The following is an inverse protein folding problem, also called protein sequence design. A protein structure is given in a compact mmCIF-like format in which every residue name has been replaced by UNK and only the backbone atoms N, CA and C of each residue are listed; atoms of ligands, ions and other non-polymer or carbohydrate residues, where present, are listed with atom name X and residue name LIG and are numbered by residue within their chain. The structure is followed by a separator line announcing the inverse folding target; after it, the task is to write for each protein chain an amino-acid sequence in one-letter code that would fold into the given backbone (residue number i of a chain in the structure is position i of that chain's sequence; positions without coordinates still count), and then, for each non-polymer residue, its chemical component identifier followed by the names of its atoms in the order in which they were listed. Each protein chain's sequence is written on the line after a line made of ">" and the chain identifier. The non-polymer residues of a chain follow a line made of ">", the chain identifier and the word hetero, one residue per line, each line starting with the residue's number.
data_IF_638264057713
#
_entry.id   IF_638264057713
#
_cell.length_a   1.000
_cell.length_b   1.000
_cell.length_c   1.000
_cell.angle_alpha   90.00
_cell.angle_beta   90.00
_cell.angle_gamma   90.00
#
_symmetry.space_group_name_H-M   'P 1'
#
loop_
_entity.id
_entity.type
_entity.pdbx_description
1 polymer ?
#
# COMPACT_ATOMS: atom_id res chain seq x y z
N UNK A 1 7.78 -2.84 8.03
CA UNK A 1 7.18 -2.85 6.77
C UNK A 1 8.91 -3.20 6.13
N UNK A 2 9.03 -2.07 6.33
CA UNK A 2 10.55 -1.97 5.58
C UNK A 2 11.99 -2.65 6.42
N UNK A 3 11.77 -2.12 7.75
CA UNK A 3 12.19 -2.85 9.08
C UNK A 3 12.55 -4.14 8.86
N UNK A 4 11.00 -4.70 9.01
CA UNK A 4 11.25 -6.59 8.86
C UNK A 4 11.63 -7.28 7.47
N UNK A 5 11.32 -6.24 6.45
CA UNK A 5 11.26 -7.28 4.87
C UNK A 5 11.90 -5.82 4.09
N UNK A 6 13.39 -5.71 3.96
CA UNK A 6 13.95 -4.68 3.48
C UNK A 6 14.13 -4.53 1.59
N UNK A 7 13.63 -6.16 1.10
CA UNK A 7 13.54 -6.28 -0.21
C UNK A 7 12.25 -5.17 -0.81
N UNK A 8 11.26 -5.20 0.04
CA UNK A 8 10.20 -4.50 0.11
C UNK A 8 10.47 -3.75 -0.27
N UNK A 9 11.52 -2.32 0.18
CA UNK A 9 12.06 -0.97 -0.23
C UNK A 9 12.17 -0.79 -1.71
N UNK A 10 12.97 -2.09 -2.46
CA UNK A 10 13.45 -2.13 -3.38
C UNK A 10 12.82 -2.08 -4.86
N UNK A 11 11.42 -2.28 -4.26
CA UNK A 11 10.00 -2.73 -4.95
C UNK A 11 9.49 -1.11 -5.37
N UNK A 12 9.61 -0.52 -4.18
CA UNK A 12 9.11 0.43 -4.14
C UNK A 12 10.22 1.47 -4.93
N UNK A 13 9.70 2.49 -5.92
CA UNK A 13 11.21 3.07 -6.96
C UNK A 13 11.00 4.55 -6.31
N UNK A 14 10.37 5.21 -5.58
CA UNK A 14 10.91 6.22 -4.98
C UNK A 14 11.73 6.35 -4.15
N UNK A 15 11.50 5.08 -2.79
CA UNK A 15 12.28 4.99 -1.29
C UNK A 15 13.62 3.89 -2.12
N UNK A 16 14.12 3.46 -2.80
CA UNK A 16 15.39 2.48 -3.34
C UNK A 16 16.68 3.30 -2.96
N UNK A 17 17.45 2.69 -1.78
CA UNK A 17 18.59 2.84 -1.45
C UNK A 17 18.44 3.96 -0.37
N UNK A 18 17.31 4.54 -0.43
CA UNK A 18 17.17 5.74 0.86
C UNK A 18 17.73 5.29 2.22
N UNK A 19 18.06 6.18 3.32
CA UNK A 19 18.10 5.76 4.31
C UNK A 19 17.02 5.54 5.19
N UNK A 20 16.83 4.67 6.30
CA UNK A 20 15.30 4.37 7.13
C UNK A 20 14.85 5.58 7.48
N UNK A 21 15.71 6.51 8.21
CA UNK A 21 15.40 7.77 8.62
C UNK A 21 13.98 8.54 7.75
N UNK A 22 15.08 8.58 6.61
CA UNK A 22 14.65 9.77 5.59
C UNK A 22 12.86 8.90 4.67
N UNK A 23 13.31 7.24 4.71
CA UNK A 23 11.92 6.75 4.13
C UNK A 23 10.50 7.17 5.13
N UNK A 24 10.93 6.78 6.64
CA UNK A 24 10.13 7.10 7.45
C UNK A 24 9.63 8.86 7.67
N UNK A 25 9.88 9.73 7.11
CA UNK A 25 9.94 11.13 7.14
C UNK A 25 9.12 11.69 5.68
N UNK A 26 8.93 10.21 5.02
CA UNK A 26 8.35 10.68 3.35
C UNK A 26 7.13 10.94 3.73
N UNK A 27 6.45 12.16 3.27
CA UNK A 27 5.14 12.22 2.89
C UNK A 27 4.85 11.83 2.21
N UNK A 28 5.21 11.08 0.98
CA UNK A 28 4.60 10.07 -0.11
C UNK A 28 4.57 8.77 0.74
N UNK A 29 5.54 8.40 1.09
CA UNK A 29 5.12 7.02 2.31
C UNK A 29 3.78 7.04 2.85
N UNK A 30 3.74 8.58 3.88
CA UNK A 30 2.60 8.53 4.71
C UNK A 30 1.23 8.53 3.69
N UNK A 31 1.41 9.29 2.94
CA UNK A 31 0.27 9.61 1.72
C UNK A 31 0.10 7.88 1.06
N UNK A 32 0.84 7.34 0.76
CA UNK A 32 0.40 6.06 0.14
C UNK A 32 -0.11 4.84 1.49
N UNK A 33 0.75 5.04 2.71
CA UNK A 33 0.40 4.41 3.77
C UNK A 33 -1.67 4.58 4.07
N UNK A 34 -1.84 5.89 4.11
CA UNK A 34 -3.44 6.59 4.10
C UNK A 34 -4.06 5.84 3.24
N UNK A 35 -3.89 5.86 1.87
CA UNK A 35 -4.50 5.09 0.89
C UNK A 35 -4.57 3.75 0.95
N UNK A 36 -3.31 2.80 1.51
CA UNK A 36 -3.67 1.80 1.89
C UNK A 36 -4.83 1.16 3.31
N UNK A 37 -4.37 1.59 3.80
CA UNK A 37 -5.46 1.92 5.17
C UNK A 37 -6.69 1.87 4.49
N UNK A 38 -6.95 3.31 4.16
CA UNK A 38 -8.34 3.63 3.22
C UNK A 38 -9.06 2.19 2.50
N UNK A 39 -8.19 1.79 1.98
CA UNK A 39 -8.43 0.80 0.84
C UNK A 39 -8.96 -0.72 2.04
N UNK A 40 -7.70 -0.82 3.09
CA UNK A 40 -8.68 -2.37 3.82
C UNK A 40 -9.65 -1.94 4.39
N UNK A 41 -9.92 -0.68 5.02
CA UNK A 41 -11.29 -0.18 5.84
C UNK A 41 -12.47 -0.75 5.05
N UNK A 42 -12.23 0.03 3.35
CA UNK A 42 -13.08 -0.29 2.50
C UNK A 42 -13.42 -1.82 1.97
N UNK A 43 -12.65 -2.29 1.76
CA UNK A 43 -12.67 -3.95 2.09
C UNK A 43 -13.44 -4.61 2.79
N UNK A 44 -13.00 -4.36 4.25
CA UNK A 44 -13.08 -5.07 5.18
C UNK A 44 -15.05 -4.63 5.25
N UNK A 45 -15.39 -3.50 4.79
CA UNK A 45 -17.00 -3.20 4.98
C UNK A 45 -17.61 -4.09 4.24
N UNK A 46 -17.09 -4.85 2.80
CA UNK A 46 -17.64 -4.95 1.98
C UNK A 46 -17.44 -6.69 1.76
N UNK A 47 -16.91 -7.05 2.68
CA UNK A 47 -16.84 -8.84 3.19
C UNK A 47 -18.03 -9.78 2.69
N UNK A 48 -19.32 -9.29 3.02
CA UNK A 48 -19.99 -9.77 2.84
C UNK A 48 -20.85 -9.48 1.52
N UNK A 49 -20.59 -8.67 1.01
CA UNK A 49 -20.64 -7.84 -0.67
C UNK A 49 -19.93 -8.15 -1.48
N UNK A 50 -19.90 -9.05 -1.76
CA UNK A 50 -18.83 -10.37 -3.22
C UNK A 50 -19.28 -8.96 -4.58
N UNK A 51 -20.18 -8.46 -4.64
CA UNK A 51 -20.29 -8.02 -5.83
C UNK A 51 -19.32 -6.33 -6.02
N UNK A 52 -19.25 -5.65 -4.76
CA UNK A 52 -18.85 -4.48 -4.76
C UNK A 52 -17.45 -4.55 -4.04
N UNK A 53 -17.08 -5.82 -3.51
CA UNK A 53 -15.46 -5.97 -3.36
C UNK A 53 -14.96 -6.80 -4.39
N UNK A 54 -15.10 -7.85 -5.34
CA UNK A 54 -14.33 -7.93 -6.23
C UNK A 54 -13.91 -6.66 -7.09
N UNK A 55 -14.49 -5.93 -7.62
CA UNK A 55 -14.39 -4.77 -8.46
C UNK A 55 -13.40 -3.79 -7.88
N UNK A 56 -13.46 -4.21 -6.66
CA UNK A 56 -12.29 -3.07 -5.71
C UNK A 56 -11.42 -3.74 -5.66
N UNK A 57 -11.09 -5.30 -5.30
CA UNK A 57 -9.98 -5.66 -5.28
C UNK A 57 -8.99 -5.89 -6.56
N UNK A 58 -9.90 -6.20 -7.80
CA UNK A 58 -9.29 -5.90 -9.14
C UNK A 58 -8.69 -4.63 -9.74
N UNK A 59 -9.66 -3.75 -8.93
CA UNK A 59 -8.88 -2.53 -8.88
C UNK A 59 -7.40 -1.97 -8.44
N UNK A 60 -7.43 -2.48 -7.53
CA UNK A 60 -6.19 -2.48 -6.39
C UNK A 60 -5.20 -3.02 -7.12
N UNK A 61 -5.28 -4.25 -7.92
CA UNK A 61 -4.43 -5.07 -8.70
C UNK A 61 -3.89 -4.49 -9.50
N UNK A 62 -4.69 -4.10 -10.39
CA UNK A 62 -4.50 -3.28 -11.89
C UNK A 62 -3.50 -1.92 -11.77
N UNK A 63 -3.65 -1.39 -10.35
CA UNK A 63 -2.97 -0.08 -9.70
C UNK A 63 -1.79 -1.03 -9.55
N UNK A 64 -1.13 -2.00 -9.16
CA UNK A 64 0.18 -2.46 -9.04
C UNK A 64 0.56 -3.64 -10.11
N UNK A 65 -0.07 -3.96 -10.68
CA UNK A 65 0.65 -4.62 -11.92
C UNK A 65 1.48 -3.62 -12.74
#
# INVERSE_FOLDING_TARGET
>A
MFETHPDVQEVFTPFRGLPMEEVQQSKELRAHALRVMGFVEKAVRRLDQPVKLVPLVQECGRNHC
#
